data_IF_650004608229
#
_entry.id   IF_650004608229
#
_cell.length_a   1.000
_cell.length_b   1.000
_cell.length_c   1.000
_cell.angle_alpha   90.00
_cell.angle_beta   90.00
_cell.angle_gamma   90.00
#
_symmetry.space_group_name_H-M   'P 1'
#
loop_
_entity.id
_entity.type
_entity.pdbx_description
1 polymer ?
#
# COMPACT_ATOMS: atom_id res chain seq x y z
N UNK A 1 -1.05 41.46 -42.70
CA UNK A 1 -0.38 40.17 -42.43
C UNK A 1 0.19 39.36 -41.49
N UNK A 2 1.29 40.44 -41.16
CA UNK A 2 1.92 39.61 -40.15
C UNK A 2 1.53 39.75 -38.58
N UNK A 3 -0.02 39.89 -38.30
CA UNK A 3 -1.15 40.08 -37.53
C UNK A 3 -1.57 39.08 -36.84
N UNK A 4 -1.56 37.69 -37.87
CA UNK A 4 -2.13 36.75 -37.93
C UNK A 4 -1.54 35.86 -36.85
N UNK A 5 -0.13 35.75 -37.11
CA UNK A 5 0.62 34.98 -36.31
C UNK A 5 0.81 35.04 -34.79
N UNK A 6 0.55 35.92 -34.40
CA UNK A 6 0.71 36.65 -32.95
C UNK A 6 -0.51 36.22 -32.29
N UNK A 7 -1.67 36.16 -33.14
CA UNK A 7 -3.04 36.13 -32.16
C UNK A 7 -2.99 34.23 -31.93
N UNK A 8 -2.42 33.84 -33.26
CA UNK A 8 -2.47 32.18 -32.77
C UNK A 8 -1.43 31.73 -31.79
N UNK A 9 -0.12 32.42 -31.18
CA UNK A 9 0.54 32.02 -30.63
C UNK A 9 -0.42 32.36 -28.62
N UNK A 10 -1.02 33.53 -28.95
CA UNK A 10 -1.58 33.90 -27.61
C UNK A 10 -2.66 33.00 -27.30
N UNK A 11 -3.44 32.08 -28.68
CA UNK A 11 -4.35 31.83 -28.12
C UNK A 11 -3.99 30.05 -27.60
N UNK A 12 -2.44 29.37 -28.13
CA UNK A 12 -1.96 28.19 -27.40
C UNK A 12 -0.88 28.50 -26.27
N UNK A 13 -0.86 29.78 -25.58
CA UNK A 13 -0.83 30.02 -24.11
C UNK A 13 -1.90 30.00 -23.61
N UNK A 14 -2.86 30.07 -23.84
CA UNK A 14 -4.54 30.32 -23.18
C UNK A 14 -4.83 28.98 -22.52
N UNK A 15 -4.25 27.75 -24.10
CA UNK A 15 -4.78 26.51 -24.27
C UNK A 15 -3.99 25.61 -23.03
N UNK A 16 -2.88 26.18 -22.26
CA UNK A 16 -2.06 25.51 -21.68
C UNK A 16 -2.41 25.57 -20.29
N UNK A 17 -3.00 26.67 -20.14
CA UNK A 17 -3.65 27.21 -18.62
C UNK A 17 -4.53 26.07 -17.70
N UNK A 18 -5.50 25.58 -18.92
CA UNK A 18 -6.43 24.97 -18.63
C UNK A 18 -6.28 23.27 -17.99
N UNK A 19 -5.08 23.08 -18.27
CA UNK A 19 -4.93 21.72 -17.77
C UNK A 19 -4.19 21.22 -16.67
N UNK A 20 -4.10 22.56 -15.67
CA UNK A 20 -3.46 22.49 -14.33
C UNK A 20 -4.26 22.55 -13.03
N UNK A 21 -5.63 22.21 -13.45
CA UNK A 21 -6.33 22.27 -11.90
C UNK A 21 -7.30 21.09 -11.48
N UNK A 22 -6.53 19.87 -11.93
CA UNK A 22 -7.29 19.06 -10.95
C UNK A 22 -5.85 18.81 -10.45
N UNK A 23 -6.45 19.80 -8.97
CA UNK A 23 -5.05 19.20 -7.74
C UNK A 23 -6.50 17.99 -6.78
N UNK A 24 -6.01 17.05 -7.18
CA UNK A 24 -6.39 15.69 -6.24
C UNK A 24 -5.52 15.81 -5.08
N UNK A 25 -6.25 16.44 -3.97
CA UNK A 25 -5.50 16.93 -2.63
C UNK A 25 -5.27 15.87 -2.16
N UNK A 26 -5.68 14.60 -2.53
CA UNK A 26 -5.09 13.26 -1.99
C UNK A 26 -4.23 12.61 -2.08
N UNK A 27 -3.26 12.38 -1.60
CA UNK A 27 -1.74 12.06 -1.78
C UNK A 27 -1.88 10.19 -1.18
N UNK A 28 -2.80 9.08 -1.45
CA UNK A 28 -2.65 8.10 -1.47
C UNK A 28 -2.35 7.25 -2.50
N UNK A 29 -1.24 6.32 -2.71
CA UNK A 29 -0.35 5.49 -3.20
C UNK A 29 -0.31 4.43 -3.29
N UNK A 30 -0.62 3.45 -3.54
CA UNK A 30 -0.34 1.98 -4.19
C UNK A 30 0.94 1.75 -4.44
N UNK A 31 2.18 1.41 -3.77
CA UNK A 31 3.35 1.21 -3.83
C UNK A 31 3.94 -0.27 -4.11
N UNK A 32 5.14 -0.82 -4.25
CA UNK A 32 5.57 -1.63 -4.21
C UNK A 32 6.99 -1.57 -3.47
N UNK A 33 7.09 -2.22 -2.42
CA UNK A 33 8.36 -2.51 -1.58
C UNK A 33 9.01 -3.99 -1.53
N UNK A 34 9.81 -3.81 -1.01
CA UNK A 34 10.96 -5.02 -0.72
C UNK A 34 10.74 -4.75 0.64
N UNK A 35 10.52 -6.09 1.29
CA UNK A 35 10.47 -6.82 2.77
C UNK A 35 10.94 -7.93 3.38
N UNK A 36 11.64 -8.36 4.27
CA UNK A 36 12.02 -9.07 3.94
C UNK A 36 11.19 -10.18 5.48
N UNK A 37 10.33 -11.24 4.97
CA UNK A 37 9.91 -12.50 6.20
C UNK A 37 10.71 -13.60 6.32
N UNK A 38 10.56 -13.50 8.01
CA UNK A 38 11.01 -14.63 8.07
C UNK A 38 9.69 -15.27 8.86
N UNK A 39 9.83 -16.63 8.86
CA UNK A 39 8.55 -17.01 9.49
C UNK A 39 9.35 -18.70 10.38
N UNK A 40 8.88 -18.62 11.46
CA UNK A 40 9.05 -20.25 12.22
C UNK A 40 8.25 -21.52 11.78
N UNK A 41 9.13 -22.54 11.65
CA UNK A 41 7.59 -23.85 11.45
C UNK A 41 8.51 -24.78 12.81
N UNK A 42 7.45 -25.01 13.44
CA UNK A 42 7.44 -26.01 14.69
C UNK A 42 6.76 -27.20 14.50
N UNK A 43 7.43 -28.53 15.31
CA UNK A 43 6.90 -29.76 15.07
C UNK A 43 5.97 -29.48 16.08
N UNK A 44 5.33 -30.94 15.70
CA UNK A 44 4.15 -31.75 16.53
C UNK A 44 4.19 -31.40 18.20
N UNK A 45 5.27 -31.44 18.36
CA UNK A 45 5.86 -31.03 19.88
C UNK A 45 5.95 -29.75 20.56
N UNK A 46 6.17 -28.61 19.35
CA UNK A 46 5.99 -27.30 20.32
C UNK A 46 7.46 -26.65 20.04
N UNK A 47 8.27 -28.12 18.93
CA UNK A 47 10.20 -27.78 19.24
C UNK A 47 10.02 -26.63 17.37
N UNK A 48 11.38 -25.92 17.62
CA UNK A 48 11.39 -25.21 16.16
C UNK A 48 12.38 -26.19 15.06
N UNK A 49 11.49 -26.49 14.53
CA UNK A 49 12.20 -27.44 13.52
C UNK A 49 12.94 -26.77 12.13
N UNK A 50 12.54 -25.21 12.03
CA UNK A 50 13.44 -24.42 11.10
C UNK A 50 12.51 -23.21 11.08
N UNK A 51 13.84 -22.26 10.60
CA UNK A 51 13.02 -20.89 10.24
C UNK A 51 13.66 -20.34 8.72
N UNK A 52 12.99 -19.93 8.12
CA UNK A 52 12.79 -19.44 7.17
C UNK A 52 12.98 -18.13 6.84
N UNK A 53 13.65 -17.96 5.72
CA UNK A 53 13.42 -16.01 5.41
C UNK A 53 13.70 -15.83 3.76
N UNK A 54 12.89 -14.18 3.81
CA UNK A 54 13.27 -14.53 1.99
C UNK A 54 13.03 -12.90 1.73
N UNK A 55 13.75 -12.10 0.61
CA UNK A 55 12.89 -11.19 0.42
C UNK A 55 12.03 -10.85 -0.77
N UNK A 56 10.39 -10.19 -0.27
CA UNK A 56 9.34 -10.13 -1.08
C UNK A 56 9.41 -8.95 -1.56
N UNK A 57 8.80 -8.58 -2.81
CA UNK A 57 8.39 -7.60 -3.63
C UNK A 57 6.78 -7.44 -2.50
N UNK A 58 6.54 -6.63 -2.36
CA UNK A 58 4.73 -6.82 -1.91
C UNK A 58 4.56 -5.23 -1.99
N UNK A 59 3.17 -5.24 -1.82
CA UNK A 59 2.37 -3.89 -2.40
C UNK A 59 2.27 -3.56 -0.92
N UNK A 60 2.05 -2.07 -0.67
CA UNK A 60 2.08 -1.20 0.05
C UNK A 60 1.23 0.22 0.18
N UNK A 61 0.57 0.50 1.08
CA UNK A 61 -0.26 2.11 1.15
C UNK A 61 0.62 2.49 1.48
N UNK A 62 0.94 3.54 1.01
CA UNK A 62 1.59 5.31 1.69
C UNK A 62 1.00 6.12 0.61
N UNK A 63 0.43 7.27 1.74
CA UNK A 63 0.10 8.63 1.92
C UNK A 63 -0.81 8.83 2.68
N UNK A 64 -1.15 10.45 2.80
CA UNK A 64 -2.09 11.12 3.87
C UNK A 64 -3.50 11.64 2.93
N UNK A 65 -4.52 11.97 3.67
CA UNK A 65 -5.75 12.06 3.00
C UNK A 65 -6.12 13.53 4.02
N UNK A 66 -7.36 13.54 3.34
CA UNK A 66 -7.91 15.17 3.79
C UNK A 66 -8.87 14.53 5.23
N UNK A 67 -8.39 15.25 6.36
CA UNK A 67 -9.35 14.89 7.60
C UNK A 67 -9.43 16.46 8.72
N UNK A 68 -10.64 16.47 9.02
CA UNK A 68 -10.95 17.87 9.85
C UNK A 68 -11.89 17.34 10.83
N UNK A 69 -11.76 18.47 11.64
CA UNK A 69 -12.74 18.26 12.62
C UNK A 69 -13.13 19.74 13.24
N UNK A 70 -14.05 20.12 12.70
CA UNK A 70 -15.29 21.59 13.53
C UNK A 70 -16.52 21.42 13.81
N UNK A 71 -16.72 22.40 14.07
CA UNK A 71 -17.87 23.10 15.66
C UNK A 71 -19.09 22.17 14.32
N UNK A 72 -19.95 22.06 15.40
CA UNK A 72 -21.37 21.23 14.57
C UNK A 72 -22.81 21.67 15.46
N UNK A 73 -23.48 22.25 15.18
CA UNK A 73 -24.91 22.74 15.93
C UNK A 73 -26.10 21.88 15.90
N UNK A 74 -25.46 20.91 14.56
CA UNK A 74 -26.45 19.57 13.96
C UNK A 74 -26.07 18.02 14.88
N UNK A 75 -25.04 18.19 15.27
CA UNK A 75 -24.38 16.66 16.00
C UNK A 75 -24.47 16.65 17.51
N UNK A 76 -24.97 15.90 17.67
CA UNK A 76 -25.36 15.75 19.29
C UNK A 76 -23.85 15.59 20.02
N UNK A 77 -22.77 15.35 19.43
CA UNK A 77 -21.37 15.81 19.92
C UNK A 77 -20.78 17.43 20.24
N UNK A 78 -21.78 18.14 19.19
CA UNK A 78 -21.61 19.38 19.12
C UNK A 78 -20.24 19.66 18.36
N UNK A 79 -19.78 18.37 17.43
CA UNK A 79 -18.99 18.81 16.28
C UNK A 79 -18.94 17.79 14.94
N UNK A 80 -18.66 17.94 14.01
CA UNK A 80 -18.42 17.32 12.69
C UNK A 80 -17.14 16.72 12.40
N UNK A 81 -17.06 15.72 12.17
CA UNK A 81 -15.49 14.93 11.87
C UNK A 81 -15.55 14.37 10.68
N UNK A 82 -14.66 14.40 9.98
CA UNK A 82 -14.34 13.94 9.08
C UNK A 82 -13.42 13.24 9.25
N UNK A 83 -12.96 12.10 8.84
CA UNK A 83 -10.75 10.95 8.82
C UNK A 83 -11.20 10.22 7.94
N UNK A 84 -10.15 10.67 7.06
CA UNK A 84 -9.78 9.71 5.84
C UNK A 84 -8.77 8.74 6.16
N UNK A 85 -8.37 7.85 5.59
CA UNK A 85 -6.74 7.14 6.23
C UNK A 85 -6.39 6.61 4.75
N UNK A 86 -5.16 6.48 4.25
CA UNK A 86 -5.14 5.72 3.10
C UNK A 86 -4.54 4.49 3.47
N UNK A 87 -5.55 3.66 3.00
CA UNK A 87 -5.38 2.41 2.98
C UNK A 87 -5.97 1.22 2.14
N UNK A 88 -5.83 0.14 2.16
CA UNK A 88 -6.72 -1.21 1.31
C UNK A 88 -8.14 -0.60 0.77
N UNK A 89 -8.48 -0.49 -0.70
CA UNK A 89 -9.35 -0.80 -0.58
C UNK A 89 -10.45 -2.24 -0.69
N UNK A 90 -9.24 -3.06 -0.79
CA UNK A 90 -9.21 -4.94 -0.46
C UNK A 90 -7.53 -5.17 -0.75
N UNK A 91 -7.87 -6.42 0.08
CA UNK A 91 -7.05 -7.39 -0.04
C UNK A 91 -6.76 -8.27 -0.64
N UNK A 92 -5.89 -8.41 -1.42
CA UNK A 92 -5.58 -9.60 -2.28
C UNK A 92 -4.66 -11.04 -1.59
N UNK A 93 -4.50 -12.02 -2.23
CA UNK A 93 -4.33 -13.30 -1.25
C UNK A 93 -3.03 -14.21 -2.31
N UNK A 94 -1.54 -14.09 -1.92
CA UNK A 94 -0.63 -14.51 -2.71
C UNK A 94 0.27 -15.16 -2.51
N UNK A 95 0.62 -16.56 -3.13
CA UNK A 95 1.84 -17.62 -2.58
C UNK A 95 2.91 -16.94 -2.83
N UNK A 96 4.40 -16.84 -1.76
CA UNK A 96 5.60 -16.70 -1.95
C UNK A 96 6.78 -17.65 -1.52
N UNK A 97 7.79 -17.72 -2.04
CA UNK A 97 8.75 -18.74 -1.32
C UNK A 97 10.02 -18.03 -1.01
N UNK A 98 9.56 -18.26 0.36
CA UNK A 98 10.99 -17.74 1.28
C UNK A 98 12.09 -19.09 0.87
N UNK A 99 13.15 -18.87 0.59
CA UNK A 99 14.32 -19.67 0.02
C UNK A 99 15.33 -19.57 0.92
N UNK A 100 15.55 -19.39 1.99
CA UNK A 100 16.57 -19.32 2.94
C UNK A 100 16.05 -20.07 3.94
N UNK A 101 16.29 -21.35 4.49
CA UNK A 101 15.62 -22.37 5.53
C UNK A 101 16.80 -22.33 5.94
N UNK A 102 16.72 -22.47 7.75
CA UNK A 102 17.74 -22.77 8.76
C UNK A 102 17.10 -23.76 9.64
N UNK A 103 17.75 -24.98 10.38
CA UNK A 103 17.71 -25.66 11.18
C UNK A 103 17.59 -25.04 12.59
N UNK A 104 17.05 -25.70 13.46
CA UNK A 104 16.75 -25.01 14.97
C UNK A 104 18.48 -24.65 15.64
N UNK A 105 19.41 -25.32 15.24
CA UNK A 105 20.91 -25.02 14.90
C UNK A 105 21.29 -23.81 14.39
N UNK A 106 20.89 -23.64 13.67
CA UNK A 106 21.23 -22.21 12.36
C UNK A 106 21.97 -22.82 10.98
N UNK A 107 22.09 -23.99 11.13
CA UNK A 107 21.80 -24.64 9.87
C UNK A 107 21.70 -24.11 8.64
N UNK A 108 21.90 -23.87 7.52
CA UNK A 108 21.06 -23.99 6.20
C UNK A 108 20.60 -25.30 5.66
N UNK A 109 19.44 -25.52 5.46
CA UNK A 109 18.98 -26.39 5.07
C UNK A 109 19.21 -26.53 3.57
N UNK A 110 19.43 -27.82 3.04
CA UNK A 110 19.77 -27.92 1.92
C UNK A 110 19.33 -29.14 1.43
N UNK A 111 17.94 -29.52 0.69
CA UNK A 111 17.46 -30.20 0.42
C UNK A 111 16.02 -29.82 -0.53
N UNK A 112 15.36 -31.04 -1.35
CA UNK A 112 14.39 -30.63 -2.08
C UNK A 112 13.01 -29.96 -1.28
N UNK A 113 12.96 -30.79 0.21
CA UNK A 113 11.66 -30.15 0.68
C UNK A 113 12.02 -29.22 1.80
N UNK A 114 13.29 -28.77 2.16
CA UNK A 114 13.55 -28.39 3.10
C UNK A 114 13.83 -26.91 2.92
N UNK A 115 14.89 -26.65 1.71
CA UNK A 115 15.42 -25.31 1.32
C UNK A 115 14.47 -24.24 0.66
N UNK A 116 13.17 -24.70 0.86
CA UNK A 116 12.37 -23.69 0.83
C UNK A 116 10.65 -23.79 1.50
N UNK A 117 10.53 -22.83 2.02
CA UNK A 117 8.93 -22.63 2.79
C UNK A 117 7.88 -21.27 1.63
N UNK A 118 6.72 -22.45 1.12
CA UNK A 118 5.62 -21.79 0.61
C UNK A 118 4.50 -20.98 1.89
N UNK A 119 4.70 -19.62 1.53
CA UNK A 119 3.85 -19.15 2.71
C UNK A 119 2.70 -17.90 1.51
N UNK A 120 1.42 -18.04 2.60
CA UNK A 120 0.79 -17.18 1.83
C UNK A 120 0.68 -15.43 2.03
N UNK A 121 0.99 -14.76 1.59
CA UNK A 121 0.30 -13.19 2.09
C UNK A 121 -0.60 -12.52 1.82
N UNK A 122 -0.99 -11.50 2.32
CA UNK A 122 -1.96 -10.63 2.18
C UNK A 122 -1.73 -9.19 2.02
N UNK A 123 -2.10 -8.96 0.77
CA UNK A 123 -1.32 -7.54 0.57
C UNK A 123 -2.50 -6.48 0.35
N UNK A 124 -2.30 -5.30 0.25
CA UNK A 124 -3.39 -4.48 -0.39
C UNK A 124 -3.15 -4.25 -1.67
N UNK A 125 -4.35 -4.62 -2.77
CA UNK A 125 -4.60 -4.73 -3.94
C UNK A 125 -4.76 -3.25 -4.48
N UNK A 126 -5.54 -2.57 -3.91
CA UNK A 126 -6.11 -1.67 -4.07
C UNK A 126 -5.50 -0.21 -2.97
N UNK A 127 -4.71 1.04 -3.51
CA UNK A 127 -5.03 1.62 -2.03
C UNK A 127 -5.48 3.27 -2.42
N UNK A 128 -6.42 3.78 -1.86
CA UNK A 128 -7.57 5.08 -1.67
C UNK A 128 -8.09 5.24 -0.50
N UNK A 129 -8.09 6.62 -0.26
CA UNK A 129 -8.59 7.78 0.84
C UNK A 129 -9.75 7.02 1.10
N UNK A 130 -10.22 6.11 2.50
CA UNK A 130 -11.08 5.74 3.03
C UNK A 130 -11.41 6.05 4.24
N UNK A 131 -12.69 6.30 4.55
CA UNK A 131 -12.95 6.75 6.06
C UNK A 131 -12.71 6.04 7.19
N UNK A 132 -11.95 6.62 7.97
CA UNK A 132 -11.18 5.81 9.12
C UNK A 132 -11.99 5.43 10.45
N UNK A 133 -11.93 3.92 10.60
CA UNK A 133 -12.96 3.26 11.64
C UNK A 133 -13.36 2.43 10.75
N UNK A 134 -13.78 2.77 9.33
CA UNK A 134 -14.69 1.33 8.68
C UNK A 134 -13.68 0.26 8.66
N UNK A 135 -14.13 -0.58 9.67
CA UNK A 135 -13.42 -1.95 9.15
C UNK A 135 -14.11 -2.66 8.32
N UNK A 136 -13.76 -2.57 6.49
CA UNK A 136 -14.04 -2.72 5.42
C UNK A 136 -13.40 -4.11 5.35
N UNK A 137 -14.21 -5.34 5.30
CA UNK A 137 -13.91 -7.24 5.39
C UNK A 137 -13.65 -7.38 4.27
#
# INVERSE_FOLDING_TARGET
MLLSSKSLLILALYATINDAEVVDDENCETLQTEVRITKDEYDEMGRLRRTCSGEISVTKCEGFCDSQVQPSVVTTTGFSKECYCCREGYLKERPVVLNQCYDADGLRLMGIDDETMEIKIREPAECKCIKCGDLAR
#
